data_IF_075972152998
#
_entry.id   IF_075972152998
#
_cell.length_a   1.000
_cell.length_b   1.000
_cell.length_c   1.000
_cell.angle_alpha   90.00
_cell.angle_beta   90.00
_cell.angle_gamma   90.00
#
_symmetry.space_group_name_H-M   'P 1'
#
loop_
_entity.id
_entity.type
_entity.pdbx_description
1 polymer ?
2 non-polymer ?
3 water ?
#
# COMPACT_ATOMS: atom_id res chain seq x y z
N UNK A 1 8.89 -21.13 5.64
CA UNK A 1 7.95 -20.59 6.63
C UNK A 1 8.68 -19.40 7.21
N UNK A 2 8.15 -18.30 6.74
CA UNK A 2 8.70 -17.03 7.01
C UNK A 2 7.97 -16.40 8.15
N UNK A 3 7.75 -15.07 8.09
CA UNK A 3 7.20 -14.39 9.26
C UNK A 3 5.94 -15.01 9.83
N UNK A 4 5.78 -14.92 11.15
CA UNK A 4 4.61 -15.44 11.83
C UNK A 4 3.43 -14.45 11.86
N UNK A 5 2.23 -14.96 12.21
CA UNK A 5 1.05 -14.14 12.31
C UNK A 5 1.36 -13.03 13.30
N UNK A 6 0.79 -11.86 13.06
CA UNK A 6 0.96 -10.76 13.99
C UNK A 6 -0.16 -9.79 13.83
N UNK A 7 -0.33 -8.98 14.87
CA UNK A 7 -1.33 -7.93 14.87
C UNK A 7 -0.55 -6.68 15.25
N UNK A 8 -0.64 -5.66 14.42
CA UNK A 8 0.06 -4.39 14.64
C UNK A 8 -0.95 -3.29 14.78
N UNK A 9 -1.11 -2.76 15.99
CA UNK A 9 -2.09 -1.69 16.25
C UNK A 9 -1.49 -0.32 16.15
N UNK A 10 -0.18 -0.24 15.90
CA UNK A 10 0.54 1.04 15.76
C UNK A 10 0.48 1.87 17.04
N UNK A 11 0.59 1.24 18.18
CA UNK A 11 0.54 1.95 19.47
C UNK A 11 1.90 2.38 19.98
N UNK A 12 2.96 1.69 19.55
CA UNK A 12 4.28 2.06 19.97
C UNK A 12 5.26 1.44 18.99
N UNK A 13 6.47 1.95 18.94
CA UNK A 13 7.48 1.49 18.03
C UNK A 13 8.52 0.63 18.72
N UNK A 14 8.84 -0.52 18.18
CA UNK A 14 9.91 -1.36 18.68
C UNK A 14 10.77 -1.80 17.49
N UNK A 15 12.04 -2.11 17.75
CA UNK A 15 12.93 -2.47 16.67
C UNK A 15 12.53 -3.82 16.11
N UNK A 16 12.91 -4.07 14.85
CA UNK A 16 12.73 -5.39 14.27
C UNK A 16 11.35 -5.66 13.72
N UNK A 17 10.68 -4.59 13.29
CA UNK A 17 9.37 -4.84 12.76
C UNK A 17 9.16 -4.09 11.47
N UNK A 18 9.51 -2.80 11.52
CA UNK A 18 9.23 -1.96 10.38
C UNK A 18 10.40 -1.04 10.12
N UNK A 19 10.40 -0.46 8.92
CA UNK A 19 11.41 0.50 8.60
C UNK A 19 10.82 1.59 7.72
N UNK A 20 11.31 2.82 7.84
CA UNK A 20 10.82 3.89 6.98
C UNK A 20 11.74 4.05 5.78
N UNK A 21 11.21 4.35 4.61
CA UNK A 21 12.05 4.69 3.46
C UNK A 21 12.52 6.13 3.69
N UNK A 22 13.80 6.46 3.36
CA UNK A 22 14.20 7.82 3.59
C UNK A 22 15.30 8.31 2.69
N UNK A 23 15.09 9.46 2.09
CA UNK A 23 16.18 10.09 1.37
C UNK A 23 16.47 9.81 -0.10
N UNK A 24 15.75 8.86 -0.68
CA UNK A 24 15.95 8.55 -2.10
C UNK A 24 14.57 8.55 -2.74
N UNK A 25 14.60 8.44 -4.03
CA UNK A 25 13.34 8.40 -4.76
C UNK A 25 13.26 7.05 -5.45
N UNK A 26 12.03 6.55 -5.65
CA UNK A 26 11.86 5.32 -6.43
C UNK A 26 12.12 5.61 -7.90
N UNK A 27 12.03 6.89 -8.26
CA UNK A 27 12.22 7.29 -9.66
C UNK A 27 11.10 6.74 -10.55
N UNK A 28 11.24 6.89 -11.86
CA UNK A 28 10.23 6.33 -12.79
C UNK A 28 8.99 7.17 -12.71
N UNK A 29 7.90 6.50 -12.39
CA UNK A 29 6.63 7.24 -12.26
C UNK A 29 6.48 7.95 -10.91
N UNK A 30 7.30 7.60 -9.91
CA UNK A 30 7.20 8.20 -8.56
C UNK A 30 7.88 9.54 -8.56
N UNK A 31 7.15 10.63 -8.41
CA UNK A 31 7.69 11.99 -8.50
C UNK A 31 7.81 12.65 -7.15
N UNK A 32 8.47 11.98 -6.24
CA UNK A 32 8.66 12.50 -4.93
C UNK A 32 9.82 11.73 -4.29
N UNK A 33 10.35 12.27 -3.18
CA UNK A 33 11.44 11.62 -2.48
C UNK A 33 10.87 11.15 -1.15
N UNK A 34 11.19 9.94 -0.75
CA UNK A 34 10.69 9.42 0.50
C UNK A 34 11.37 10.17 1.65
N UNK A 35 10.59 10.51 2.68
CA UNK A 35 11.20 11.16 3.83
C UNK A 35 10.71 10.47 5.08
N UNK A 36 11.64 10.12 5.95
CA UNK A 36 11.26 9.54 7.22
C UNK A 36 10.34 10.42 8.02
N UNK A 37 10.52 11.73 7.93
CA UNK A 37 9.71 12.68 8.68
C UNK A 37 8.29 12.77 8.22
N UNK A 38 8.01 12.10 7.11
CA UNK A 38 6.66 12.03 6.56
C UNK A 38 5.92 10.78 7.04
N UNK A 39 6.56 9.92 7.82
CA UNK A 39 5.87 8.79 8.41
C UNK A 39 5.75 9.09 9.89
N UNK A 40 4.52 9.33 10.34
CA UNK A 40 4.36 9.72 11.72
C UNK A 40 3.40 8.81 12.47
N UNK A 41 3.65 8.72 13.80
CA UNK A 41 2.82 7.86 14.66
C UNK A 41 1.98 8.80 15.52
N UNK A 42 0.63 8.67 15.49
CA UNK A 42 -0.24 9.52 16.26
C UNK A 42 -0.39 8.96 17.66
N UNK A 43 -0.75 9.87 18.59
CA UNK A 43 -0.91 9.41 19.95
C UNK A 43 -2.10 8.51 20.18
N UNK A 44 -3.08 8.57 19.28
CA UNK A 44 -4.22 7.68 19.38
C UNK A 44 -3.99 6.37 18.60
N UNK A 45 -2.75 6.12 18.22
CA UNK A 45 -2.41 4.85 17.59
C UNK A 45 -2.64 4.63 16.09
N UNK A 46 -2.32 5.62 15.29
CA UNK A 46 -2.47 5.49 13.87
C UNK A 46 -1.13 5.77 13.23
N UNK A 47 -0.88 5.15 12.05
CA UNK A 47 0.28 5.41 11.26
C UNK A 47 -0.22 6.44 10.29
N UNK A 48 0.45 7.58 10.23
CA UNK A 48 -0.02 8.62 9.33
C UNK A 48 1.04 8.96 8.28
N UNK A 49 0.77 8.69 6.99
CA UNK A 49 1.79 8.97 5.98
C UNK A 49 1.43 10.29 5.34
N UNK A 50 2.44 11.13 5.09
CA UNK A 50 2.11 12.42 4.49
C UNK A 50 2.83 12.67 3.17
N UNK A 51 2.21 13.53 2.38
CA UNK A 51 2.76 13.96 1.11
C UNK A 51 2.82 15.46 1.27
N UNK A 52 4.06 15.99 1.30
CA UNK A 52 4.20 17.40 1.56
C UNK A 52 5.15 18.01 0.58
N UNK A 53 5.24 19.33 0.69
CA UNK A 53 6.14 20.03 -0.20
C UNK A 53 6.99 21.03 0.59
N UNK A 54 8.27 20.96 0.32
CA UNK A 54 9.45 21.63 0.85
C UNK A 54 9.69 22.95 0.11
N UNK A 55 9.60 22.80 -1.19
CA UNK A 55 9.81 23.90 -2.06
C UNK A 55 8.98 23.70 -3.32
N UNK A 56 8.82 24.79 -4.08
CA UNK A 56 8.06 24.82 -5.28
C UNK A 56 8.24 23.60 -6.17
N UNK A 57 7.19 22.83 -6.39
CA UNK A 57 7.31 21.71 -7.27
C UNK A 57 8.23 20.58 -6.86
N UNK A 58 8.57 20.54 -5.60
CA UNK A 58 9.41 19.51 -5.05
C UNK A 58 8.55 18.79 -4.00
N UNK A 59 8.36 17.45 -4.13
CA UNK A 59 7.45 16.77 -3.21
C UNK A 59 8.14 15.70 -2.43
N UNK A 60 7.69 15.58 -1.19
CA UNK A 60 8.23 14.59 -0.27
C UNK A 60 7.05 13.64 0.05
N UNK A 61 7.33 12.35 -0.01
CA UNK A 61 6.28 11.36 0.20
C UNK A 61 6.72 10.32 1.22
N UNK A 62 5.93 9.25 1.41
CA UNK A 62 6.25 8.36 2.53
C UNK A 62 5.96 6.90 2.29
N UNK A 63 6.82 6.08 2.88
CA UNK A 63 6.68 4.64 2.69
C UNK A 63 7.11 3.95 3.94
N UNK A 64 6.31 2.98 4.41
CA UNK A 64 6.70 2.23 5.63
C UNK A 64 6.70 0.75 5.25
N UNK A 65 7.68 -0.05 5.67
CA UNK A 65 7.65 -1.45 5.24
C UNK A 65 8.17 -2.36 6.31
N UNK A 66 7.72 -3.61 6.24
CA UNK A 66 8.12 -4.58 7.26
C UNK A 66 9.57 -4.96 7.06
N UNK A 67 10.24 -5.42 8.13
CA UNK A 67 11.61 -5.84 7.95
C UNK A 67 11.63 -7.34 7.64
N UNK A 68 10.62 -8.09 8.11
CA UNK A 68 10.63 -9.52 7.84
C UNK A 68 9.82 -9.75 6.54
N UNK A 69 9.72 -11.01 6.09
CA UNK A 69 8.92 -11.28 4.89
C UNK A 69 7.86 -12.27 5.29
N UNK A 70 6.76 -12.28 4.51
CA UNK A 70 5.61 -13.08 4.91
C UNK A 70 5.05 -13.75 3.67
N UNK A 71 4.48 -14.92 3.88
CA UNK A 71 4.00 -15.71 2.75
C UNK A 71 2.47 -15.86 2.69
N UNK A 72 1.98 -17.04 2.29
CA UNK A 72 0.55 -17.24 2.17
C UNK A 72 -0.17 -16.97 3.49
N UNK A 73 -1.40 -16.49 3.38
CA UNK A 73 -2.21 -16.22 4.55
C UNK A 73 -3.09 -15.03 4.28
N UNK A 74 -3.73 -14.52 5.32
CA UNK A 74 -4.68 -13.43 5.20
C UNK A 74 -4.04 -12.19 5.75
N UNK A 75 -4.08 -11.21 4.87
CA UNK A 75 -3.57 -9.85 5.13
C UNK A 75 -4.73 -8.88 5.28
N UNK A 76 -4.83 -8.23 6.48
CA UNK A 76 -5.92 -7.28 6.68
C UNK A 76 -5.37 -5.92 7.12
N UNK A 77 -6.02 -4.85 6.69
CA UNK A 77 -5.58 -3.51 7.05
C UNK A 77 -6.76 -2.61 7.26
N UNK A 78 -6.76 -1.76 8.28
CA UNK A 78 -7.86 -0.80 8.47
C UNK A 78 -7.26 0.52 8.07
N UNK A 79 -7.73 1.16 7.02
CA UNK A 79 -7.05 2.38 6.56
C UNK A 79 -8.02 3.37 5.96
N UNK A 80 -7.53 4.57 5.72
CA UNK A 80 -8.28 5.67 5.21
C UNK A 80 -7.36 6.39 4.24
N UNK A 81 -7.57 6.18 2.93
CA UNK A 81 -6.67 6.81 1.93
C UNK A 81 -6.88 8.31 1.76
N UNK A 82 -5.91 8.96 1.13
CA UNK A 82 -6.00 10.36 0.83
C UNK A 82 -6.81 10.54 -0.42
N UNK A 83 -7.44 11.68 -0.56
CA UNK A 83 -8.23 11.93 -1.73
C UNK A 83 -7.67 13.17 -2.41
N UNK A 84 -7.28 13.01 -3.68
CA UNK A 84 -6.74 14.08 -4.48
C UNK A 84 -6.36 13.50 -5.81
N UNK A 85 -6.52 14.28 -6.86
CA UNK A 85 -6.06 13.79 -8.16
C UNK A 85 -4.57 13.57 -8.15
N UNK A 86 -4.12 12.61 -8.90
CA UNK A 86 -2.71 12.37 -9.15
C UNK A 86 -1.93 11.58 -8.13
N UNK A 87 -2.56 10.98 -7.13
CA UNK A 87 -1.77 10.27 -6.13
C UNK A 87 -2.29 8.87 -5.93
N UNK A 88 -1.52 8.12 -5.14
CA UNK A 88 -1.93 6.77 -4.75
C UNK A 88 -1.65 6.54 -3.28
N UNK A 89 -2.54 5.86 -2.56
CA UNK A 89 -2.30 5.40 -1.18
C UNK A 89 -2.38 3.90 -1.27
N UNK A 90 -1.50 3.12 -0.63
CA UNK A 90 -1.54 1.69 -0.86
C UNK A 90 -1.25 0.83 0.32
N UNK A 91 -1.54 -0.44 0.17
CA UNK A 91 -1.18 -1.48 1.08
C UNK A 91 -0.78 -2.65 0.16
N UNK A 92 0.42 -3.20 0.24
CA UNK A 92 0.76 -4.26 -0.70
C UNK A 92 1.89 -5.13 -0.14
N UNK A 93 2.14 -6.31 -0.76
CA UNK A 93 3.28 -7.14 -0.38
C UNK A 93 4.21 -6.99 -1.55
N UNK A 94 5.50 -7.06 -1.24
CA UNK A 94 6.43 -6.86 -2.32
C UNK A 94 7.77 -7.52 -2.06
N UNK A 95 8.28 -8.11 -3.17
CA UNK A 95 9.65 -8.65 -3.20
C UNK A 95 10.10 -8.47 -4.65
N UNK A 96 11.41 -8.28 -4.83
CA UNK A 96 11.91 -7.99 -6.15
C UNK A 96 13.42 -8.13 -6.10
N UNK A 97 13.99 -7.78 -7.22
CA UNK A 97 15.42 -7.87 -7.44
C UNK A 97 16.25 -7.19 -6.35
N UNK A 98 15.77 -6.05 -5.84
CA UNK A 98 16.50 -5.48 -4.71
C UNK A 98 16.64 -6.50 -3.58
N UNK A 99 15.65 -7.35 -3.37
CA UNK A 99 15.73 -8.36 -2.33
C UNK A 99 16.33 -9.69 -2.78
N UNK A 100 16.78 -9.73 -4.04
CA UNK A 100 17.39 -10.94 -4.58
C UNK A 100 16.41 -12.02 -4.99
N UNK A 101 15.24 -11.59 -5.46
CA UNK A 101 14.22 -12.54 -5.86
C UNK A 101 13.51 -12.02 -7.07
N UNK A 102 12.62 -12.86 -7.59
CA UNK A 102 11.82 -12.38 -8.70
C UNK A 102 10.80 -11.36 -8.16
N UNK A 103 10.19 -10.59 -9.04
CA UNK A 103 9.25 -9.57 -8.64
C UNK A 103 7.84 -10.16 -8.49
N UNK A 104 7.40 -10.36 -7.24
CA UNK A 104 6.07 -10.83 -6.90
C UNK A 104 5.46 -9.78 -5.93
N UNK A 105 4.19 -9.42 -6.16
CA UNK A 105 3.60 -8.36 -5.35
C UNK A 105 2.09 -8.49 -5.46
N UNK A 106 1.39 -8.14 -4.37
CA UNK A 106 -0.08 -8.18 -4.42
C UNK A 106 -0.46 -6.78 -3.90
N UNK A 107 -1.38 -6.12 -4.58
CA UNK A 107 -1.69 -4.77 -4.18
C UNK A 107 -3.13 -4.42 -3.93
N UNK A 108 -3.26 -3.40 -3.06
CA UNK A 108 -4.50 -2.71 -2.85
C UNK A 108 -4.07 -1.27 -3.05
N UNK A 109 -4.60 -0.62 -4.06
CA UNK A 109 -4.25 0.76 -4.30
C UNK A 109 -5.48 1.64 -4.39
N UNK A 110 -5.46 2.78 -3.72
CA UNK A 110 -6.53 3.74 -3.83
C UNK A 110 -6.00 4.88 -4.68
N UNK A 111 -6.59 5.03 -5.87
CA UNK A 111 -6.25 6.15 -6.74
C UNK A 111 -6.96 7.34 -6.20
N UNK A 112 -6.21 8.36 -5.75
CA UNK A 112 -6.82 9.51 -5.09
C UNK A 112 -7.80 10.30 -5.98
N UNK A 113 -7.71 10.11 -7.29
CA UNK A 113 -8.63 10.84 -8.18
C UNK A 113 -10.06 10.37 -7.96
N UNK A 114 -10.27 9.16 -7.41
CA UNK A 114 -11.63 8.71 -7.16
C UNK A 114 -11.54 7.68 -6.06
N UNK A 115 -11.82 8.19 -4.85
CA UNK A 115 -11.77 7.32 -3.71
C UNK A 115 -13.05 6.54 -3.49
N UNK A 116 -13.99 6.49 -4.46
CA UNK A 116 -15.15 5.63 -4.25
C UNK A 116 -14.90 4.30 -4.97
N UNK A 117 -13.65 4.12 -5.46
CA UNK A 117 -13.23 2.85 -6.11
C UNK A 117 -11.93 2.40 -5.49
N UNK A 118 -11.56 1.12 -5.70
CA UNK A 118 -10.26 0.64 -5.23
C UNK A 118 -9.72 -0.19 -6.42
N UNK A 119 -8.42 -0.27 -6.56
CA UNK A 119 -7.77 -1.03 -7.58
C UNK A 119 -7.04 -2.21 -6.95
N UNK A 120 -7.26 -3.43 -7.44
CA UNK A 120 -6.55 -4.62 -6.96
C UNK A 120 -5.60 -5.02 -8.11
N UNK A 121 -4.42 -5.56 -7.83
CA UNK A 121 -3.52 -6.00 -8.88
C UNK A 121 -2.56 -6.93 -8.25
N UNK A 122 -1.79 -7.56 -9.13
CA UNK A 122 -0.72 -8.42 -8.66
C UNK A 122 0.30 -8.64 -9.79
N UNK A 123 1.52 -8.93 -9.38
CA UNK A 123 2.68 -9.25 -10.27
C UNK A 123 3.29 -10.53 -9.80
N UNK A 124 3.53 -11.36 -10.82
CA UNK A 124 4.14 -12.66 -10.67
C UNK A 124 5.32 -12.75 -11.62
N UNK A 125 6.51 -12.87 -11.03
CA UNK A 125 7.73 -12.91 -11.79
C UNK A 125 7.76 -11.76 -12.75
N UNK A 126 7.32 -10.62 -12.26
CA UNK A 126 7.34 -9.37 -13.02
C UNK A 126 6.21 -9.20 -14.02
N UNK A 127 5.29 -10.16 -14.09
CA UNK A 127 4.17 -9.99 -15.02
C UNK A 127 2.95 -9.43 -14.32
N UNK A 128 2.52 -8.25 -14.78
CA UNK A 128 1.38 -7.61 -14.21
C UNK A 128 0.21 -7.72 -15.16
N UNK A 129 -0.54 -6.61 -15.25
CA UNK A 129 -1.69 -6.50 -16.14
C UNK A 129 -2.96 -7.14 -15.58
N UNK A 130 -3.04 -7.26 -14.26
CA UNK A 130 -4.21 -7.89 -13.68
C UNK A 130 -5.07 -6.84 -12.98
N UNK A 131 -4.97 -5.58 -13.33
CA UNK A 131 -5.71 -4.58 -12.60
C UNK A 131 -7.21 -4.80 -12.65
N UNK A 132 -7.88 -4.65 -11.51
CA UNK A 132 -9.31 -4.83 -11.44
C UNK A 132 -9.76 -3.68 -10.57
N UNK A 133 -10.61 -2.83 -11.12
CA UNK A 133 -11.10 -1.68 -10.37
C UNK A 133 -12.48 -1.98 -9.88
N UNK A 134 -12.72 -1.91 -8.55
CA UNK A 134 -14.04 -2.22 -8.01
C UNK A 134 -14.72 -0.99 -7.41
N UNK A 135 -16.02 -0.83 -7.52
CA UNK A 135 -16.73 0.29 -6.94
C UNK A 135 -16.98 -0.10 -5.50
N UNK A 136 -16.69 0.76 -4.55
CA UNK A 136 -16.85 0.42 -3.16
C UNK A 136 -18.24 0.63 -2.59
N UNK A 137 -18.98 1.56 -3.17
CA UNK A 137 -20.30 1.89 -2.66
C UNK A 137 -20.18 2.91 -1.52
N UNK A 138 -19.00 3.42 -1.25
CA UNK A 138 -18.81 4.46 -0.27
C UNK A 138 -17.53 5.22 -0.64
N UNK A 139 -17.25 6.38 -0.04
CA UNK A 139 -16.02 7.14 -0.31
C UNK A 139 -15.00 6.71 0.73
N UNK A 140 -14.01 5.92 0.34
CA UNK A 140 -13.07 5.38 1.32
C UNK A 140 -12.31 6.47 2.09
N UNK A 141 -12.22 7.68 1.53
CA UNK A 141 -11.45 8.70 2.21
C UNK A 141 -12.16 9.24 3.48
N UNK A 142 -13.43 8.94 3.68
CA UNK A 142 -14.14 9.50 4.80
C UNK A 142 -13.97 8.85 6.13
N UNK A 143 -13.41 7.65 6.20
CA UNK A 143 -13.32 6.99 7.50
C UNK A 143 -12.58 5.68 7.34
N UNK A 144 -12.33 4.98 8.43
CA UNK A 144 -11.65 3.72 8.30
C UNK A 144 -12.59 2.54 7.95
N UNK A 145 -12.09 1.67 7.06
CA UNK A 145 -12.75 0.43 6.61
C UNK A 145 -11.66 -0.62 6.60
N UNK A 146 -12.04 -1.89 6.60
CA UNK A 146 -11.09 -2.99 6.56
C UNK A 146 -11.02 -3.57 5.16
N UNK A 147 -9.79 -3.62 4.66
CA UNK A 147 -9.50 -4.18 3.32
C UNK A 147 -8.58 -5.39 3.55
N UNK A 148 -8.72 -6.44 2.73
CA UNK A 148 -7.91 -7.60 3.00
C UNK A 148 -7.71 -8.41 1.75
N UNK A 149 -6.67 -9.25 1.78
CA UNK A 149 -6.55 -10.19 0.70
C UNK A 149 -6.11 -11.47 1.37
N UNK A 150 -6.69 -12.58 0.89
CA UNK A 150 -6.30 -13.92 1.28
C UNK A 150 -5.43 -14.45 0.14
N UNK A 151 -4.14 -14.71 0.42
CA UNK A 151 -3.18 -15.17 -0.56
C UNK A 151 -2.82 -16.61 -0.28
N UNK A 152 -3.30 -17.46 -1.21
CA UNK A 152 -3.05 -18.91 -1.11
C UNK A 152 -2.39 -19.37 -2.42
N UNK A 153 -1.83 -20.57 -2.47
CA UNK A 153 -1.20 -21.04 -3.67
C UNK A 153 -2.12 -21.02 -4.86
N UNK A 154 -3.36 -21.35 -4.72
CA UNK A 154 -4.12 -21.32 -5.94
C UNK A 154 -5.03 -20.10 -6.17
N UNK A 155 -5.03 -19.08 -5.32
CA UNK A 155 -5.93 -17.96 -5.62
C UNK A 155 -5.52 -16.79 -4.72
N UNK A 156 -6.02 -15.61 -5.10
CA UNK A 156 -5.96 -14.44 -4.25
C UNK A 156 -7.43 -14.03 -4.10
N UNK A 157 -7.93 -13.83 -2.87
CA UNK A 157 -9.31 -13.35 -2.70
C UNK A 157 -9.24 -11.99 -2.00
N UNK A 158 -9.79 -10.92 -2.56
CA UNK A 158 -9.78 -9.61 -1.86
C UNK A 158 -11.12 -9.32 -1.22
N UNK A 159 -11.16 -8.71 -0.04
CA UNK A 159 -12.41 -8.41 0.67
C UNK A 159 -12.43 -6.96 1.10
N UNK A 160 -13.65 -6.38 1.15
CA UNK A 160 -13.85 -5.01 1.59
C UNK A 160 -14.85 -5.12 2.74
N UNK A 161 -14.48 -4.71 3.95
CA UNK A 161 -15.35 -4.83 5.08
C UNK A 161 -15.91 -6.25 5.21
N UNK A 162 -15.08 -7.24 4.92
CA UNK A 162 -15.45 -8.62 5.12
C UNK A 162 -16.20 -9.25 3.98
N UNK A 163 -16.53 -8.48 2.94
CA UNK A 163 -17.27 -9.02 1.81
C UNK A 163 -16.33 -9.32 0.65
N UNK A 164 -16.42 -10.56 0.13
CA UNK A 164 -15.59 -10.92 -1.03
C UNK A 164 -15.90 -10.06 -2.23
N UNK A 165 -14.88 -9.45 -2.81
CA UNK A 165 -15.11 -8.59 -3.92
C UNK A 165 -14.41 -8.98 -5.24
N UNK A 166 -13.32 -9.73 -5.14
CA UNK A 166 -12.60 -10.14 -6.31
C UNK A 166 -11.77 -11.38 -6.03
N UNK A 167 -11.60 -12.24 -7.07
CA UNK A 167 -10.82 -13.44 -6.87
C UNK A 167 -9.94 -13.59 -8.10
N UNK A 168 -8.64 -13.81 -7.91
CA UNK A 168 -7.72 -14.02 -9.02
C UNK A 168 -7.40 -15.49 -8.96
N UNK A 169 -7.31 -16.14 -10.16
CA UNK A 169 -7.20 -17.58 -10.21
C UNK A 169 -6.05 -18.10 -11.03
N UNK A 170 -5.13 -17.29 -11.49
CA UNK A 170 -4.06 -17.84 -12.32
C UNK A 170 -2.74 -17.11 -12.05
N UNK A 171 -1.63 -17.81 -12.20
CA UNK A 171 -0.32 -17.21 -12.08
C UNK A 171 -0.16 -16.42 -10.80
N UNK A 172 -0.53 -17.08 -9.72
CA UNK A 172 -0.50 -16.41 -8.44
C UNK A 172 0.95 -16.28 -7.94
N UNK A 173 1.30 -15.15 -7.34
CA UNK A 173 2.64 -15.00 -6.82
C UNK A 173 3.01 -16.08 -5.78
N UNK A 174 4.32 -16.41 -5.71
CA UNK A 174 4.71 -17.48 -4.79
C UNK A 174 5.88 -17.07 -3.88
N UNK A 175 6.39 -15.85 -4.02
CA UNK A 175 7.56 -15.53 -3.20
C UNK A 175 7.21 -14.61 -2.02
N UNK A 176 7.57 -15.01 -0.83
CA UNK A 176 7.24 -14.21 0.38
C UNK A 176 7.83 -12.81 0.24
N UNK A 177 7.09 -11.78 0.70
CA UNK A 177 7.59 -10.46 0.46
C UNK A 177 7.36 -9.62 1.69
N UNK A 178 7.78 -8.36 1.58
CA UNK A 178 7.56 -7.43 2.73
C UNK A 178 6.17 -6.78 2.61
N UNK A 179 5.61 -6.45 3.77
CA UNK A 179 4.35 -5.73 3.81
C UNK A 179 4.69 -4.25 3.70
N UNK A 180 4.12 -3.53 2.74
CA UNK A 180 4.46 -2.13 2.56
C UNK A 180 3.23 -1.26 2.46
N UNK A 181 3.39 0.04 2.81
CA UNK A 181 2.27 1.00 2.72
C UNK A 181 2.95 2.27 2.23
N UNK A 182 2.37 2.94 1.26
CA UNK A 182 3.01 4.15 0.80
C UNK A 182 1.99 5.13 0.25
N UNK A 183 2.38 6.39 0.05
CA UNK A 183 1.52 7.47 -0.41
C UNK A 183 2.47 8.28 -1.30
N UNK A 184 2.10 8.49 -2.54
CA UNK A 184 3.00 9.15 -3.47
C UNK A 184 2.22 9.77 -4.61
N UNK A 185 2.84 10.73 -5.26
CA UNK A 185 2.26 11.43 -6.41
C UNK A 185 2.98 10.97 -7.68
N UNK A 186 2.28 10.81 -8.80
CA UNK A 186 3.07 10.29 -9.95
C UNK A 186 3.28 11.37 -11.00
N UNK A 187 4.03 10.99 -12.01
CA UNK A 187 4.27 11.80 -13.20
C UNK A 187 4.34 10.82 -14.36
N UNK A 188 3.89 11.24 -15.55
CA UNK A 188 4.02 10.31 -16.65
C UNK A 188 2.85 9.32 -16.73
N UNK A 189 1.89 9.39 -15.82
CA UNK A 189 0.78 8.43 -15.81
C UNK A 189 -0.55 9.08 -15.60
N UNK A 190 -0.69 10.22 -16.25
CA UNK A 190 -1.91 10.99 -16.06
C UNK A 190 -3.18 10.23 -16.37
N UNK A 191 -3.09 9.36 -17.35
CA UNK A 191 -4.22 8.54 -17.79
C UNK A 191 -4.66 7.62 -16.67
N UNK A 192 -3.72 7.16 -15.86
CA UNK A 192 -4.05 6.27 -14.79
C UNK A 192 -4.45 6.97 -13.50
N UNK A 193 -3.61 7.90 -13.08
CA UNK A 193 -3.84 8.55 -11.80
C UNK A 193 -4.48 9.92 -11.86
N UNK A 194 -4.59 10.51 -13.05
CA UNK A 194 -5.00 11.89 -13.19
C UNK A 194 -3.72 12.74 -13.05
N UNK A 195 -3.81 14.02 -13.36
CA UNK A 195 -2.66 14.85 -13.23
C UNK A 195 -2.54 15.31 -11.78
N UNK A 196 -1.34 15.36 -11.19
CA UNK A 196 -1.23 15.82 -9.80
C UNK A 196 -1.16 17.34 -9.85
N UNK A 197 -1.94 18.04 -9.05
CA UNK A 197 -2.00 19.51 -9.05
C UNK A 197 -1.19 20.14 -7.93
N UNK A 198 -0.34 19.37 -7.27
CA UNK A 198 0.46 20.02 -6.27
C UNK A 198 -0.20 20.26 -4.95
N UNK A 199 -1.43 19.82 -4.74
CA UNK A 199 -2.05 20.06 -3.46
C UNK A 199 -1.34 19.37 -2.35
N UNK A 200 -1.17 20.04 -1.19
CA UNK A 200 -0.46 19.42 -0.05
C UNK A 200 -0.73 20.24 1.19
N UNK A 201 -0.63 19.72 2.36
CA UNK A 201 -0.26 18.35 2.64
C UNK A 201 -1.42 17.39 2.47
N UNK A 202 -1.10 16.11 2.22
CA UNK A 202 -2.13 15.10 2.07
C UNK A 202 -1.73 13.98 2.96
N UNK A 203 -2.72 13.26 3.54
CA UNK A 203 -2.36 12.15 4.42
C UNK A 203 -3.12 10.87 4.18
N UNK A 204 -2.50 9.75 4.38
CA UNK A 204 -3.25 8.50 4.34
C UNK A 204 -3.03 7.96 5.76
N UNK A 205 -4.03 7.37 6.37
CA UNK A 205 -3.85 6.81 7.71
C UNK A 205 -4.11 5.34 7.79
N UNK A 206 -3.41 4.63 8.67
CA UNK A 206 -3.55 3.20 8.87
C UNK A 206 -3.77 2.99 10.34
N UNK A 207 -4.83 2.31 10.77
CA UNK A 207 -5.05 2.11 12.19
C UNK A 207 -4.43 0.84 12.72
N UNK A 208 -4.40 -0.20 11.86
CA UNK A 208 -3.87 -1.47 12.25
C UNK A 208 -3.58 -2.32 10.99
N UNK A 209 -2.77 -3.36 11.20
CA UNK A 209 -2.45 -4.30 10.10
C UNK A 209 -2.46 -5.65 10.77
N UNK A 210 -3.00 -6.66 10.13
CA UNK A 210 -2.95 -7.96 10.77
C UNK A 210 -2.58 -9.00 9.70
N UNK A 211 -1.78 -10.00 10.06
CA UNK A 211 -1.42 -11.06 9.10
C UNK A 211 -1.67 -12.33 9.82
N UNK A 212 -2.43 -13.23 9.17
CA UNK A 212 -2.71 -14.53 9.80
C UNK A 212 -2.13 -15.62 8.89
N UNK A 213 -1.14 -16.33 9.37
CA UNK A 213 -0.55 -17.36 8.53
C UNK A 213 -1.42 -18.61 8.47
N UNK A 214 -1.07 -19.47 7.50
CA UNK A 214 -1.81 -20.72 7.46
C UNK A 214 -1.37 -21.56 8.67
X LIG B 1 -4.30 1.63 15.95
#
# INVERSE_FOLDING_TARGET
>A
QTGGSFFEPFNSYNSGTWEKADGYSNGGVFNCTWRANNVNFTNDGKLKLGLTSSAYNKFDCAEYRSTNIYGYGLYEVSMKPAKNTGIVSSFFTYTGPAHGTQWDEIDIEFLGKDTTKVQFNYYTNGVGGHEKVISLGFDASKGFHTYAFDWQPGYIKWYVDGVLKHTATANIPSTPGKIMMNLWNGTGVDDWLGSYNGANPLYAEYDWVKYTSN
>B hetero
1 CA CA
#
